data_IF_599130093586
#
_entry.id   IF_599130093586
#
_cell.length_a   1.000
_cell.length_b   1.000
_cell.length_c   1.000
_cell.angle_alpha   90.00
_cell.angle_beta   90.00
_cell.angle_gamma   90.00
#
_symmetry.space_group_name_H-M   'P 1'
#
loop_
_entity.id
_entity.type
_entity.pdbx_description
1 polymer ?
#
# COMPACT_ATOMS: atom_id res chain seq x y z
N UNK A 1 -9.86 -40.21 -53.77
CA UNK A 1 -9.84 -40.25 -52.30
C UNK A 1 -9.65 -39.16 -52.17
N UNK A 2 -10.37 -38.43 -51.46
CA UNK A 2 -10.11 -36.84 -50.61
C UNK A 2 -10.07 -37.17 -49.04
N UNK A 3 -8.70 -37.04 -49.18
CA UNK A 3 -8.39 -37.20 -47.52
C UNK A 3 -8.38 -35.66 -47.02
N UNK A 4 -9.39 -35.70 -45.54
CA UNK A 4 -9.39 -34.76 -44.79
C UNK A 4 -8.95 -34.65 -43.48
N UNK A 5 -7.90 -33.68 -43.58
CA UNK A 5 -7.11 -33.26 -42.58
C UNK A 5 -7.76 -32.18 -41.73
N UNK A 6 -7.97 -33.06 -40.29
CA UNK A 6 -9.09 -32.07 -39.32
C UNK A 6 -7.79 -30.76 -39.38
N UNK A 7 -7.99 -29.59 -39.15
CA UNK A 7 -7.56 -28.25 -37.83
C UNK A 7 -7.43 -28.52 -37.06
N UNK A 8 -6.28 -28.46 -35.93
CA UNK A 8 -5.99 -28.54 -34.88
C UNK A 8 -6.38 -26.94 -34.51
N UNK A 9 -7.16 -26.44 -34.00
CA UNK A 9 -7.82 -25.25 -33.61
C UNK A 9 -6.75 -25.04 -31.68
N UNK A 10 -5.40 -24.84 -32.22
CA UNK A 10 -4.96 -24.06 -31.28
C UNK A 10 -5.50 -23.01 -30.16
N UNK A 11 -6.43 -23.45 -29.02
CA UNK A 11 -7.39 -22.49 -27.86
C UNK A 11 -6.26 -21.84 -27.08
N UNK A 12 -5.60 -20.29 -27.86
CA UNK A 12 -5.22 -19.65 -26.52
C UNK A 12 -5.92 -19.12 -25.41
N UNK A 13 -5.31 -20.31 -24.51
CA UNK A 13 -5.96 -19.71 -23.39
C UNK A 13 -5.26 -18.40 -22.69
N UNK A 14 -6.09 -17.34 -22.88
CA UNK A 14 -6.01 -15.68 -22.22
C UNK A 14 -5.87 -15.89 -20.96
N UNK A 15 -4.82 -16.16 -20.15
CA UNK A 15 -4.47 -16.11 -18.47
C UNK A 15 -4.53 -14.69 -18.16
N UNK A 16 -5.87 -14.26 -17.95
CA UNK A 16 -6.11 -13.69 -17.27
C UNK A 16 -4.62 -12.91 -15.99
N UNK A 17 -4.57 -11.78 -15.94
CA UNK A 17 -3.49 -11.82 -14.80
C UNK A 17 -4.33 -11.67 -13.51
N UNK A 18 -3.43 -12.96 -13.22
CA UNK A 18 -3.33 -12.68 -11.68
C UNK A 18 -2.81 -11.98 -10.59
N UNK A 19 -3.86 -11.72 -10.06
CA UNK A 19 -3.52 -10.11 -9.05
C UNK A 19 -2.14 -10.22 -8.56
N UNK A 20 -1.22 -9.62 -8.48
CA UNK A 20 -0.12 -9.55 -7.67
C UNK A 20 0.48 -10.37 -6.15
N UNK A 21 1.11 -10.91 -6.16
CA UNK A 21 1.55 -11.92 -4.86
C UNK A 21 2.20 -10.15 -4.27
N UNK A 22 2.02 -10.21 -2.68
CA UNK A 22 2.94 -9.55 -2.07
C UNK A 22 4.54 -9.04 -2.19
N UNK A 23 4.58 -8.41 -2.51
CA UNK A 23 6.52 -8.19 -2.19
C UNK A 23 7.20 -8.00 -1.28
N UNK A 24 7.78 -9.15 -1.90
CA UNK A 24 8.78 -9.98 -0.48
C UNK A 24 9.83 -8.53 0.17
N UNK A 25 10.31 -9.04 0.97
CA UNK A 25 11.81 -8.96 2.02
C UNK A 25 12.68 -8.65 1.14
N UNK A 26 12.99 -7.35 0.76
CA UNK A 26 14.48 -6.98 0.45
C UNK A 26 14.21 -7.39 -1.35
N UNK A 27 13.14 -7.32 -1.89
CA UNK A 27 12.93 -6.69 -3.11
C UNK A 27 12.41 -5.55 -3.65
N UNK A 28 12.79 -4.63 -4.53
CA UNK A 28 12.26 -3.45 -4.77
C UNK A 28 10.75 -2.79 -4.83
N UNK A 29 10.23 -2.40 -3.96
CA UNK A 29 8.63 -1.50 -4.03
C UNK A 29 9.01 -0.50 -5.39
N UNK A 30 7.85 -0.31 -6.32
CA UNK A 30 7.62 -0.69 -6.80
C UNK A 30 7.32 1.18 -7.05
N UNK A 31 7.63 2.06 -8.00
CA UNK A 31 7.71 3.15 -8.31
C UNK A 31 6.40 4.13 -8.51
N UNK A 32 5.24 4.96 -7.99
CA UNK A 32 4.50 5.12 -7.76
C UNK A 32 4.01 6.47 -7.97
N UNK A 33 3.05 7.29 -8.44
CA UNK A 33 2.78 8.44 -8.23
C UNK A 33 0.86 8.64 -7.78
N UNK A 34 0.81 8.80 -6.72
CA UNK A 34 -0.75 9.55 -6.05
C UNK A 34 -0.83 10.76 -6.33
N UNK A 35 -2.02 10.75 -5.68
CA UNK A 35 -2.94 12.39 -5.22
C UNK A 35 -3.19 12.08 -3.76
N UNK A 36 -2.61 13.00 -2.92
CA UNK A 36 -2.60 13.26 -1.68
C UNK A 36 -4.79 13.85 -1.14
N UNK A 37 -4.94 14.07 0.13
CA UNK A 37 -5.88 14.54 0.41
C UNK A 37 -6.34 15.80 0.00
N UNK A 38 -4.99 16.52 0.01
CA UNK A 38 -5.04 18.13 -0.38
C UNK A 38 -5.09 18.70 -1.88
N UNK A 39 -5.44 16.98 -2.64
CA UNK A 39 -5.01 17.24 -4.11
C UNK A 39 -3.83 17.31 -4.42
N UNK A 40 -2.93 17.08 -3.86
CA UNK A 40 -1.69 17.32 -4.52
C UNK A 40 -1.17 15.73 -4.77
N UNK A 41 -0.26 15.79 -6.13
CA UNK A 41 0.69 15.01 -6.67
C UNK A 41 1.61 14.54 -5.53
N UNK A 42 1.73 13.14 -5.31
CA UNK A 42 2.93 12.49 -4.21
C UNK A 42 3.82 11.80 -5.32
N UNK A 43 5.09 11.73 -4.92
CA UNK A 43 5.53 10.29 -6.00
C UNK A 43 6.41 9.93 -4.76
N UNK A 44 6.80 8.29 -5.25
CA UNK A 44 8.19 7.52 -4.87
C UNK A 44 8.90 8.48 -4.66
N UNK A 45 9.57 9.27 -5.90
CA UNK A 45 10.68 9.83 -5.65
C UNK A 45 11.70 10.70 -4.79
N UNK A 46 10.00 11.59 -4.54
CA UNK A 46 10.28 12.98 -3.32
C UNK A 46 10.51 11.95 -2.00
N UNK A 47 10.66 11.06 -1.58
CA UNK A 47 10.87 9.77 -0.53
C UNK A 47 11.74 9.17 -1.33
N UNK A 48 12.97 9.99 -2.17
CA UNK A 48 14.48 8.86 -2.59
C UNK A 48 15.38 9.60 -1.08
N UNK A 49 15.50 8.20 -0.23
CA UNK A 49 16.71 8.35 0.81
C UNK A 49 15.87 8.57 2.50
N UNK A 50 14.61 7.82 2.44
CA UNK A 50 14.08 7.85 3.34
C UNK A 50 13.11 6.33 3.77
N UNK A 51 13.33 6.15 4.83
CA UNK A 51 12.03 5.38 5.00
C UNK A 51 11.12 5.89 5.17
N UNK A 52 9.85 5.24 4.76
CA UNK A 52 8.26 5.24 4.97
C UNK A 52 7.84 3.65 5.16
N UNK A 53 6.43 4.25 5.69
CA UNK A 53 5.43 2.78 5.53
C UNK A 53 3.99 3.62 4.47
N UNK A 54 3.88 2.42 3.70
CA UNK A 54 2.74 2.75 2.84
C UNK A 54 2.05 1.62 3.79
N UNK A 55 0.54 2.29 4.42
CA UNK A 55 -0.12 1.30 5.05
C UNK A 55 -1.67 1.46 3.97
N UNK A 56 -1.75 0.52 3.29
CA UNK A 56 -3.18 0.21 2.68
C UNK A 56 -4.53 0.11 3.80
N UNK A 57 -5.50 0.61 3.56
CA UNK A 57 -6.52 0.85 4.33
C UNK A 57 -8.24 0.21 3.42
N UNK A 58 -8.66 -0.65 4.04
CA UNK A 58 -10.15 -0.98 3.06
C UNK A 58 -10.80 0.84 2.71
N UNK A 59 -11.16 1.49 3.81
CA UNK A 59 -12.31 2.47 3.14
C UNK A 59 -12.05 3.81 4.51
N UNK A 60 -11.97 4.73 4.40
CA UNK A 60 -12.05 5.95 4.94
C UNK A 60 -12.98 6.31 6.05
N UNK A 61 -12.70 6.58 7.42
CA UNK A 61 -13.93 6.60 8.37
C UNK A 61 -14.62 5.34 9.01
N UNK A 62 -13.93 4.16 8.46
CA UNK A 62 -14.38 2.98 8.91
C UNK A 62 -13.98 2.49 10.45
N UNK A 63 -14.28 2.00 11.20
CA UNK A 63 -14.15 1.86 12.73
C UNK A 63 -12.56 0.70 12.61
N UNK A 64 -12.02 -0.06 11.60
CA UNK A 64 -10.71 -0.83 12.33
C UNK A 64 -9.65 0.24 11.67
N UNK A 65 -10.35 1.05 10.20
CA UNK A 65 -9.24 2.16 9.46
C UNK A 65 -8.84 2.93 10.64
N UNK A 66 -10.07 3.41 11.35
CA UNK A 66 -10.00 4.81 12.52
C UNK A 66 -8.66 4.23 13.88
N UNK A 67 -9.15 3.17 14.01
CA UNK A 67 -8.06 2.53 15.24
C UNK A 67 -7.13 2.50 14.76
N UNK A 68 -6.51 1.93 13.57
CA UNK A 68 -5.31 2.05 13.01
C UNK A 68 -4.44 3.14 12.74
N UNK A 69 -5.44 4.09 11.74
CA UNK A 69 -5.11 5.60 11.69
C UNK A 69 -4.76 6.52 12.92
N UNK A 70 -5.40 6.25 14.71
CA UNK A 70 -5.36 6.50 15.71
C UNK A 70 -3.92 5.97 15.99
N UNK A 71 -3.54 4.80 16.38
CA UNK A 71 -2.50 3.94 16.24
C UNK A 71 -0.98 5.25 15.64
N UNK A 72 -1.19 5.21 14.16
CA UNK A 72 -0.10 5.90 13.85
C UNK A 72 -0.03 7.03 14.20
N UNK A 73 -1.01 7.38 14.47
CA UNK A 73 -1.03 9.46 14.65
C UNK A 73 -0.27 9.47 16.26
N UNK A 74 -0.68 8.63 17.08
CA UNK A 74 -0.45 8.72 18.81
C UNK A 74 0.97 8.33 18.76
N UNK A 75 1.79 7.70 17.78
CA UNK A 75 3.17 7.55 17.63
C UNK A 75 3.92 8.02 16.54
N UNK A 76 3.44 9.51 16.01
CA UNK A 76 3.43 9.84 15.43
C UNK A 76 5.43 10.82 15.58
N UNK A 77 5.42 11.09 16.75
CA UNK A 77 6.87 11.13 17.22
C UNK A 77 7.81 10.66 17.06
N UNK A 78 7.57 9.19 17.49
CA UNK A 78 8.42 8.25 17.14
C UNK A 78 8.92 7.69 15.76
N UNK A 79 8.02 7.44 14.84
CA UNK A 79 7.72 7.54 13.50
C UNK A 79 9.44 8.80 12.89
N UNK A 80 8.91 9.92 13.03
CA UNK A 80 9.45 11.18 13.41
C UNK A 80 11.17 11.23 13.59
N UNK A 81 11.08 10.68 14.85
CA UNK A 81 12.66 10.60 15.48
C UNK A 81 13.38 9.36 14.72
N UNK A 82 12.42 8.14 13.77
CA UNK A 82 13.09 7.10 13.59
C UNK A 82 13.42 7.33 12.21
N UNK A 83 13.13 8.44 11.47
CA UNK A 83 13.12 9.22 9.93
C UNK A 83 12.05 8.34 9.05
N UNK A 84 11.03 7.40 9.55
CA UNK A 84 9.61 7.43 8.62
C UNK A 84 8.88 8.07 8.39
N UNK A 85 8.22 7.85 7.27
CA UNK A 85 7.28 8.68 7.00
C UNK A 85 6.50 7.94 6.83
N UNK A 86 5.04 8.15 7.28
CA UNK A 86 3.71 7.85 7.14
C UNK A 86 2.85 8.21 6.13
N UNK A 87 2.49 7.17 5.01
CA UNK A 87 1.40 7.52 3.68
C UNK A 87 0.49 6.47 3.95
N UNK A 88 -0.70 6.46 4.10
CA UNK A 88 -1.94 6.28 4.30
C UNK A 88 -2.43 6.05 2.58
N UNK A 89 -2.86 4.69 2.31
CA UNK A 89 -3.75 4.91 0.71
C UNK A 89 -5.02 3.84 0.34
N UNK A 90 -5.97 4.31 0.10
CA UNK A 90 -7.07 3.59 0.00
C UNK A 90 -7.14 4.04 -1.70
N UNK A 91 -8.62 3.12 -1.74
CA UNK A 91 -9.19 3.93 -3.08
C UNK A 91 -10.16 4.92 -3.10
N UNK A 92 -10.53 5.44 -1.63
CA UNK A 92 -11.41 6.36 -1.68
C UNK A 92 -10.83 7.53 -2.26
N UNK A 93 -11.44 8.82 -2.69
CA UNK A 93 -11.17 9.87 -3.28
C UNK A 93 -10.66 10.76 -2.29
N UNK A 94 -9.79 11.93 -2.72
CA UNK A 94 -9.47 12.78 -2.10
C UNK A 94 -10.19 13.55 -0.90
N UNK A 95 -11.00 13.74 -1.11
CA UNK A 95 -11.92 14.40 -0.78
C UNK A 95 -12.71 13.82 0.99
N UNK A 96 -12.56 12.44 0.88
CA UNK A 96 -13.05 11.26 1.22
C UNK A 96 -12.10 10.74 2.38
N UNK A 97 -10.49 11.20 2.23
CA UNK A 97 -9.53 10.90 2.33
C UNK A 97 -9.36 12.48 3.43
N UNK A 98 -9.82 13.93 2.48
CA UNK A 98 -9.50 15.03 3.65
C UNK A 98 -10.06 15.22 5.02
N UNK A 99 -11.45 14.50 4.26
CA UNK A 99 -12.37 14.24 5.56
C UNK A 99 -11.77 13.53 6.53
N UNK A 100 -11.33 12.28 6.74
CA UNK A 100 -10.62 11.37 7.55
C UNK A 100 -9.91 12.17 8.39
N UNK A 101 -8.75 12.76 7.88
CA UNK A 101 -7.77 13.20 8.14
C UNK A 101 -7.87 14.38 9.27
N UNK A 102 -9.27 14.88 8.50
CA UNK A 102 -9.70 16.29 9.41
C UNK A 102 -10.12 15.73 10.68
N UNK A 103 -11.49 14.69 10.71
CA UNK A 103 -11.79 14.14 11.71
C UNK A 103 -10.76 13.50 12.47
N UNK A 104 -9.80 12.84 12.34
CA UNK A 104 -8.98 11.96 13.12
C UNK A 104 -7.98 13.05 13.39
N UNK A 105 -7.51 14.04 13.06
CA UNK A 105 -6.38 15.08 12.73
C UNK A 105 -5.31 14.66 12.60
N UNK A 106 -4.78 13.33 11.79
CA UNK A 106 -3.82 12.95 11.45
C UNK A 106 -2.83 13.97 10.41
N UNK A 107 -1.59 13.24 11.43
CA UNK A 107 -0.48 14.43 10.52
C UNK A 107 0.32 14.14 9.51
N UNK A 108 -0.32 13.26 9.16
CA UNK A 108 0.10 12.47 7.97
C UNK A 108 -0.64 12.36 6.24
N UNK A 109 -0.01 11.83 5.33
CA UNK A 109 -0.67 11.94 3.93
C UNK A 109 -1.86 10.42 4.00
N UNK A 110 -2.95 11.09 3.62
CA UNK A 110 -3.43 9.88 2.90
C UNK A 110 -3.74 10.10 1.49
N UNK A 111 -3.03 8.97 0.63
CA UNK A 111 -3.00 8.84 -1.00
C UNK A 111 -3.73 8.03 -1.59
N UNK A 112 -5.03 8.76 -2.52
CA UNK A 112 -5.72 8.03 -3.28
C UNK A 112 -5.17 7.20 -4.37
N UNK A 113 -5.37 5.97 -4.59
CA UNK A 113 -5.11 4.58 -5.56
C UNK A 113 -6.21 4.16 -6.33
N UNK A 114 -6.99 5.21 -6.78
CA UNK A 114 -8.44 5.13 -7.08
C UNK A 114 -8.37 4.28 -8.34
N UNK A 115 -7.39 4.59 -9.46
CA UNK A 115 -7.55 3.37 -10.32
C UNK A 115 -6.76 2.39 -10.44
N UNK A 116 -6.20 1.33 -8.65
CA UNK A 116 -5.78 0.74 -7.90
C UNK A 116 -4.45 0.18 -8.71
N UNK A 117 -3.68 1.25 -9.50
CA UNK A 117 -2.33 0.54 -10.07
C UNK A 117 -1.43 -0.15 -8.93
N UNK A 118 -1.34 0.94 -7.87
CA UNK A 118 0.03 0.72 -6.84
C UNK A 118 -0.66 -0.68 -6.44
N UNK A 119 -2.13 -0.78 -5.62
CA UNK A 119 -2.54 -1.92 -5.27
C UNK A 119 -3.05 -3.31 -5.73
N UNK A 120 -2.89 -2.89 -7.48
CA UNK A 120 -2.53 -4.85 -7.90
C UNK A 120 -1.37 -4.95 -8.35
N UNK A 121 -0.30 -3.59 -8.64
CA UNK A 121 1.19 -4.21 -8.65
C UNK A 121 1.74 -4.75 -6.83
N UNK A 122 1.73 -4.46 -5.80
CA UNK A 122 1.85 -4.80 -4.45
C UNK A 122 0.96 -6.31 -3.60
N UNK A 123 -0.05 -5.82 -4.62
CA UNK A 123 -1.51 -7.15 -3.80
C UNK A 123 -2.19 -6.72 -3.17
N UNK A 124 -2.36 -5.25 -2.76
CA UNK A 124 -3.67 -4.76 -2.39
C UNK A 124 -5.11 -4.95 -2.47
N UNK A 125 -4.61 -5.18 -4.29
CA UNK A 125 -5.83 -5.17 -4.54
C UNK A 125 -5.31 -6.23 -5.75
N UNK A 126 -6.46 -7.88 -6.21
CA UNK A 126 -6.66 -8.81 -7.00
C UNK A 126 -7.05 -8.42 -8.04
N UNK A 127 -8.05 -7.36 -8.16
CA UNK A 127 -8.78 -7.58 -9.50
C UNK A 127 -9.04 -5.64 -9.73
N UNK A 128 -8.81 -5.23 -10.81
CA UNK A 128 -8.83 -3.71 -11.15
C UNK A 128 -10.11 -3.06 -11.06
N UNK A 129 -11.50 -3.97 -10.42
CA UNK A 129 -12.90 -3.99 -10.06
C UNK A 129 -13.16 -4.11 -8.75
N UNK A 130 -12.47 -4.30 -8.09
CA UNK A 130 -11.85 -4.69 -6.67
C UNK A 130 -12.79 -3.04 -5.37
N UNK A 131 -13.60 -2.97 -5.06
CA UNK A 131 -14.00 -2.18 -4.14
C UNK A 131 -13.42 -1.18 -3.27
N UNK A 132 -12.29 -1.80 -2.36
CA UNK A 132 -11.49 -1.73 -1.34
C UNK A 132 -10.49 -2.00 -1.16
N UNK A 133 -9.06 -1.80 -0.77
CA UNK A 133 -8.35 -2.23 -0.61
C UNK A 133 -8.06 -3.42 0.30
N UNK A 134 -6.82 -4.02 0.29
CA UNK A 134 -6.84 -5.22 1.44
C UNK A 134 -6.07 -4.34 2.65
N UNK A 135 -6.53 -4.98 3.67
CA UNK A 135 -5.10 -3.90 4.49
C UNK A 135 -4.14 -4.97 4.76
N UNK A 136 -3.01 -4.32 4.29
CA UNK A 136 -1.66 -4.62 4.09
C UNK A 136 -0.94 -3.49 4.34
N UNK A 137 0.40 -3.59 4.49
CA UNK A 137 0.87 -2.53 4.79
C UNK A 137 2.68 -2.72 4.52
N UNK A 138 3.91 -1.79 3.95
CA UNK A 138 4.83 -2.17 3.65
C UNK A 138 5.66 -1.20 4.60
N UNK A 139 6.90 -1.38 5.19
CA UNK A 139 7.88 -0.41 5.60
C UNK A 139 8.89 -0.92 4.68
N UNK A 140 9.48 0.07 3.96
CA UNK A 140 10.19 0.37 2.49
C UNK A 140 11.42 1.30 3.23
N UNK A 141 12.85 0.69 2.90
CA UNK A 141 13.85 1.38 3.44
C UNK A 141 14.31 2.62 2.76
N UNK A 142 14.85 3.18 2.54
CA UNK A 142 16.12 4.52 1.94
C UNK A 142 16.41 4.03 0.38
N UNK A 143 16.76 2.86 0.07
CA UNK A 143 17.00 2.43 -0.94
C UNK A 143 15.95 1.86 -1.68
N UNK A 144 14.84 1.66 -1.17
CA UNK A 144 13.56 1.57 -1.61
C UNK A 144 13.22 0.22 -2.23
N UNK A 145 13.89 -0.52 -0.63
CA UNK A 145 13.51 -1.87 -0.89
C UNK A 145 12.60 -2.41 -0.11
N UNK A 146 11.62 -2.91 0.09
CA UNK A 146 11.02 -3.51 1.19
C UNK A 146 11.57 -3.93 2.60
N UNK A 147 11.54 -3.38 3.69
CA UNK A 147 12.39 -3.80 4.77
C UNK A 147 11.39 -5.17 5.76
N UNK A 148 10.33 -4.78 5.41
CA UNK A 148 8.78 -5.65 5.91
C UNK A 148 7.43 -5.37 4.98
N UNK A 149 7.00 -6.50 5.06
CA UNK A 149 5.71 -6.51 4.48
C UNK A 149 4.78 -7.77 5.57
N UNK A 150 3.44 -6.98 6.03
CA UNK A 150 2.31 -6.94 6.45
C UNK A 150 1.24 -7.64 5.72
N UNK A 151 0.70 -8.70 5.94
CA UNK A 151 -0.57 -9.14 4.79
C UNK A 151 -1.24 -9.48 6.25
N UNK A 152 -1.29 -9.24 7.32
CA UNK A 152 -2.27 -9.96 8.67
C UNK A 152 -2.10 -8.14 9.65
N UNK A 153 -2.88 -7.26 9.86
CA UNK A 153 -1.91 -6.09 10.17
C UNK A 153 -3.71 -6.36 11.89
N UNK A 154 -2.95 -6.48 12.64
CA UNK A 154 -3.90 -6.00 14.10
C UNK A 154 -3.60 -4.06 14.12
N UNK A 155 -5.15 -3.65 13.61
CA UNK A 155 -5.32 -2.38 13.95
C UNK A 155 -4.71 -1.44 15.07
N UNK A 156 -4.65 -2.71 16.36
CA UNK A 156 -3.81 -1.58 17.47
C UNK A 156 -2.68 -1.87 17.78
N UNK A 157 -2.09 -2.57 17.15
CA UNK A 157 -0.90 -3.07 17.67
C UNK A 157 0.03 -3.10 16.60
N UNK A 158 -0.17 -2.57 15.28
CA UNK A 158 0.62 -1.92 14.44
C UNK A 158 1.38 -1.24 14.36
N UNK A 159 1.12 -0.47 14.75
CA UNK A 159 1.89 0.91 14.47
C UNK A 159 3.56 1.12 15.60
N UNK A 160 3.45 0.31 16.20
CA UNK A 160 4.30 -0.67 17.57
C UNK A 160 5.29 -1.48 16.91
N UNK A 161 4.37 -2.45 16.59
CA UNK A 161 5.16 -3.41 15.04
C UNK A 161 6.06 -2.89 14.51
N UNK A 162 5.57 -2.01 13.46
CA UNK A 162 6.55 -1.00 12.41
C UNK A 162 7.33 -0.70 13.02
N UNK A 163 7.77 0.10 14.32
CA UNK A 163 8.54 0.81 14.87
C UNK A 163 9.20 -0.36 15.13
N UNK A 164 9.21 -1.23 16.11
CA UNK A 164 10.16 -2.31 16.43
C UNK A 164 11.14 -3.04 15.26
N UNK A 165 10.31 -3.47 14.18
CA UNK A 165 10.75 -3.99 13.03
C UNK A 165 11.97 -2.90 12.26
N UNK A 166 11.48 -1.78 12.17
CA UNK A 166 12.74 -0.93 11.93
C UNK A 166 13.82 -0.95 12.42
N UNK A 167 13.18 -1.28 14.02
CA UNK A 167 14.85 -1.12 15.09
C UNK A 167 15.39 -2.32 14.91
N UNK A 168 14.28 -3.00 14.51
CA UNK A 168 15.39 -4.60 14.14
C UNK A 168 16.56 -4.46 13.19
N UNK A 169 15.94 -3.84 12.17
CA UNK A 169 16.20 -3.55 11.15
C UNK A 169 17.92 -3.07 10.68
N UNK A 170 17.97 -2.19 11.39
CA UNK A 170 19.24 -1.40 11.63
C UNK A 170 20.44 -1.67 12.55
N UNK A 171 20.12 -3.10 13.10
CA UNK A 171 20.94 -3.74 13.56
C UNK A 171 21.60 -5.33 13.00
N UNK A 172 21.03 -5.25 10.92
CA UNK A 172 21.50 -6.44 11.00
C UNK A 172 22.66 -5.69 9.44
#
# INVERSE_FOLDING_TARGET
MKSWIPGLGLLLAIAAPAGAAMVDAGKSFPAWKLTDHTGTSVSSDQLAGKAYLVWFYPAAMTPGCTAEGRGLRDEIDAYRSAGIEILGVSFDRPEDNRRFVESESFPFRLLSDSDRKLALAVGAATAADQGYARRISYLVGPDRKVIEAYDQVNPTEHAAEVLADYAASLKK
#
